data_IF_997950002544
#
_entry.id   IF_997950002544
#
_cell.length_a   1.000
_cell.length_b   1.000
_cell.length_c   1.000
_cell.angle_alpha   90.00
_cell.angle_beta   90.00
_cell.angle_gamma   90.00
#
_symmetry.space_group_name_H-M   'P 1'
#
loop_
_entity.id
_entity.type
_entity.pdbx_description
1 polymer ?
#
# COMPACT_ATOMS: atom_id res chain seq x y z
N UNK A 1 18.16 -3.26 -8.60
CA UNK A 1 16.95 -3.20 -7.98
C UNK A 1 16.62 -1.26 -8.50
N UNK A 2 15.73 -1.13 -8.96
CA UNK A 2 15.88 0.57 -9.07
C UNK A 2 16.14 1.47 -8.04
N UNK A 3 17.22 2.40 -8.41
CA UNK A 3 17.57 3.35 -7.52
C UNK A 3 16.94 4.18 -6.32
N UNK A 4 15.46 4.49 -7.40
CA UNK A 4 14.48 4.81 -6.44
C UNK A 4 13.91 4.17 -4.89
N UNK A 5 13.94 2.56 -5.89
CA UNK A 5 12.98 2.25 -4.82
C UNK A 5 13.87 1.69 -3.62
N UNK A 6 15.11 1.66 -3.79
CA UNK A 6 16.42 1.59 -2.80
C UNK A 6 16.09 2.48 -1.86
N UNK A 7 16.11 3.68 -2.48
CA UNK A 7 16.06 4.94 -1.49
C UNK A 7 15.07 5.42 -0.74
N UNK A 8 13.64 4.87 -1.17
CA UNK A 8 12.32 4.84 -0.19
C UNK A 8 12.64 3.88 0.42
N UNK A 9 12.96 2.64 0.51
CA UNK A 9 13.23 1.59 1.52
C UNK A 9 14.23 2.37 2.70
N UNK A 10 15.47 2.79 2.32
CA UNK A 10 16.75 3.06 3.08
C UNK A 10 15.57 4.39 3.86
N UNK A 11 14.95 5.38 3.57
CA UNK A 11 14.14 6.26 4.25
C UNK A 11 13.23 5.46 4.97
N UNK A 12 12.37 5.06 4.64
CA UNK A 12 11.52 4.20 5.56
C UNK A 12 11.99 3.39 7.03
N UNK A 13 13.05 2.92 6.61
CA UNK A 13 14.44 2.16 7.62
C UNK A 13 14.93 3.21 8.45
N UNK A 14 15.20 4.50 7.89
CA UNK A 14 16.16 5.59 9.00
C UNK A 14 15.26 6.57 9.41
N UNK A 15 13.60 6.52 8.96
CA UNK A 15 12.96 7.65 9.82
C UNK A 15 11.82 6.78 10.65
N UNK A 16 11.84 5.25 11.10
CA UNK A 16 11.50 4.39 11.43
C UNK A 16 10.08 4.62 10.84
N UNK A 17 9.35 4.52 9.65
CA UNK A 17 8.36 4.69 9.31
C UNK A 17 8.28 3.05 9.10
N UNK A 18 6.10 2.50 9.29
CA UNK A 18 5.92 1.48 9.64
C UNK A 18 5.46 1.21 8.05
N UNK A 19 5.80 0.43 7.10
CA UNK A 19 5.36 -0.26 6.05
C UNK A 19 4.27 -0.97 5.85
N UNK A 20 2.79 -0.04 5.72
CA UNK A 20 1.65 -1.18 5.70
C UNK A 20 1.74 -1.97 4.66
N UNK A 21 1.35 -3.14 4.53
CA UNK A 21 1.32 -3.96 3.08
C UNK A 21 -0.15 -4.93 3.05
N UNK A 22 -0.54 -4.96 1.79
CA UNK A 22 -1.92 -5.78 2.22
C UNK A 22 -1.81 -7.06 1.53
N UNK A 23 -2.78 -7.95 1.63
CA UNK A 23 -2.63 -9.20 0.92
C UNK A 23 -2.74 -9.00 -0.43
N UNK A 24 -3.10 -8.11 -1.34
CA UNK A 24 -3.37 -7.66 -2.55
C UNK A 24 -2.29 -6.91 -3.08
N UNK A 25 -1.41 -6.39 -2.29
CA UNK A 25 0.05 -5.76 -2.69
C UNK A 25 0.92 -7.26 -2.64
N UNK A 26 0.98 -7.90 -1.97
CA UNK A 26 1.74 -8.95 -1.79
C UNK A 26 1.31 -9.89 -3.19
N UNK A 27 0.01 -10.09 -3.57
CA UNK A 27 -0.49 -10.71 -4.77
C UNK A 27 0.15 -10.32 -6.11
N UNK A 28 -0.10 -8.73 -6.28
CA UNK A 28 0.59 -8.14 -7.06
C UNK A 28 2.43 -8.17 -6.88
N UNK A 29 2.60 -7.88 -6.17
CA UNK A 29 3.94 -8.44 -6.14
C UNK A 29 5.06 -9.95 -6.28
N UNK A 30 4.46 -11.00 -5.95
CA UNK A 30 4.18 -12.34 -5.90
C UNK A 30 4.03 -13.03 -7.66
N UNK A 31 2.93 -11.71 -8.09
CA UNK A 31 2.83 -11.78 -9.46
C UNK A 31 3.98 -11.45 -10.36
N UNK A 32 4.63 -10.80 -10.20
CA UNK A 32 5.68 -10.36 -10.71
C UNK A 32 7.15 -10.92 -10.71
N UNK A 33 7.29 -11.43 -9.14
CA UNK A 33 8.85 -11.67 -8.32
C UNK A 33 8.31 -13.28 -8.24
N UNK A 34 7.37 -13.70 -9.11
CA UNK A 34 6.97 -15.43 -8.36
C UNK A 34 7.52 -15.85 -6.79
N UNK A 35 7.86 -15.05 -5.81
CA UNK A 35 8.25 -15.23 -4.32
C UNK A 35 6.32 -15.14 -3.79
N UNK A 36 6.71 -16.47 -2.67
CA UNK A 36 5.23 -16.78 -2.03
C UNK A 36 4.80 -15.42 -0.99
N UNK A 37 3.80 -15.28 -0.59
CA UNK A 37 3.65 -14.26 0.41
C UNK A 37 5.03 -14.12 1.57
N UNK A 38 5.25 -15.69 2.21
CA UNK A 38 6.16 -15.93 3.40
C UNK A 38 7.65 -14.93 3.12
N UNK A 39 8.15 -15.41 1.33
CA UNK A 39 8.92 -15.03 0.73
C UNK A 39 9.36 -13.56 0.70
N UNK A 40 8.10 -13.27 0.62
CA UNK A 40 7.79 -11.33 0.12
C UNK A 40 7.92 -10.56 1.52
N UNK A 41 7.56 -11.22 2.86
CA UNK A 41 7.67 -10.65 3.64
C UNK A 41 8.64 -10.44 4.49
N UNK A 42 9.55 -11.86 4.64
CA UNK A 42 10.96 -11.99 4.78
C UNK A 42 12.04 -11.30 4.47
N UNK A 43 11.63 -10.92 2.99
CA UNK A 43 12.81 -9.88 2.43
C UNK A 43 12.29 -8.81 2.70
N UNK A 44 10.95 -8.54 3.00
CA UNK A 44 11.12 -6.77 3.44
C UNK A 44 11.62 -6.66 4.90
N UNK A 45 11.13 -7.51 6.25
CA UNK A 45 12.02 -7.31 7.29
C UNK A 45 13.55 -7.65 7.23
N UNK A 46 13.80 -8.71 6.34
CA UNK A 46 15.63 -8.96 6.15
C UNK A 46 16.19 -8.01 5.68
N UNK A 47 15.23 -6.65 4.91
CA UNK A 47 16.33 -5.34 4.70
C UNK A 47 16.22 -4.40 5.64
N UNK A 48 15.45 -4.87 6.84
CA UNK A 48 15.02 -3.70 7.72
C UNK A 48 14.02 -3.39 8.06
N UNK A 49 13.16 -3.04 7.27
CA UNK A 49 11.61 -2.44 7.52
C UNK A 49 10.83 -2.71 8.43
N UNK A 50 10.41 -2.40 9.13
CA UNK A 50 9.20 -2.30 10.20
C UNK A 50 7.87 -2.71 9.06
N UNK A 51 7.32 -4.05 9.09
CA UNK A 51 6.19 -4.79 7.68
C UNK A 51 5.09 -5.12 8.83
N UNK A 52 4.07 -3.76 8.42
CA UNK A 52 2.47 -4.43 9.16
C UNK A 52 1.47 -4.75 7.84
N UNK A 53 1.54 -6.23 8.00
CA UNK A 53 0.81 -7.04 7.22
C UNK A 53 -0.36 -6.66 7.31
N UNK A 54 -1.35 -6.73 6.17
CA UNK A 54 -3.22 -6.42 6.25
C UNK A 54 -3.47 -7.64 5.29
N UNK A 55 -4.29 -8.84 5.99
CA UNK A 55 -5.15 -10.03 5.42
C UNK A 55 -5.93 -9.55 4.86
N UNK A 56 -6.72 -9.43 3.59
CA UNK A 56 -7.61 -9.55 2.81
C UNK A 56 -8.15 -11.11 3.07
N UNK A 57 -9.44 -10.98 4.14
CA UNK A 57 -10.08 -12.11 3.60
C UNK A 57 -11.73 -12.20 2.93
N UNK A 58 -11.62 -12.74 2.23
CA UNK A 58 -12.22 -12.52 0.97
C UNK A 58 -13.91 -12.71 1.33
N UNK A 59 -14.14 -13.60 2.45
CA UNK A 59 -15.51 -14.38 3.04
C UNK A 59 -15.66 -13.59 4.51
N UNK A 60 -15.24 -12.93 4.92
CA UNK A 60 -15.09 -12.66 6.58
C UNK A 60 -14.71 -10.62 6.23
N UNK A 61 -14.29 -10.53 5.02
CA UNK A 61 -14.39 -8.76 5.22
C UNK A 61 -14.58 -7.96 3.88
N UNK A 62 -15.42 -8.74 3.56
CA UNK A 62 -15.82 -8.05 2.04
C UNK A 62 -16.66 -6.75 2.60
N UNK A 63 -16.93 -6.54 3.84
CA UNK A 63 -18.04 -5.42 4.51
C UNK A 63 -17.01 -4.47 5.05
N UNK A 64 -15.82 -4.41 5.34
CA UNK A 64 -15.33 -3.42 6.14
C UNK A 64 -14.41 -2.37 4.41
N UNK A 65 -14.21 -2.83 3.42
CA UNK A 65 -13.78 -2.13 2.96
C UNK A 65 -14.94 -1.73 1.57
N UNK A 66 -16.30 -2.36 2.10
CA UNK A 66 -17.12 -1.99 1.08
C UNK A 66 -17.57 -0.75 1.53
N UNK A 67 -17.67 -0.43 2.67
CA UNK A 67 -18.37 0.61 3.29
C UNK A 67 -17.33 1.62 2.79
N UNK A 68 -15.80 1.55 2.95
CA UNK A 68 -15.39 3.05 2.35
C UNK A 68 -14.96 2.84 0.95
N UNK A 69 -15.55 2.02 0.12
CA UNK A 69 -15.06 1.72 -0.99
C UNK A 69 -16.54 2.74 -1.46
N UNK A 70 -17.67 2.42 -0.80
CA UNK A 70 -18.90 3.58 -1.73
C UNK A 70 -18.88 4.91 -1.54
N UNK A 71 -17.54 5.64 -0.29
CA UNK A 71 -17.57 6.87 -0.80
C UNK A 71 -16.95 7.39 -2.14
N UNK A 72 -17.63 8.97 -2.54
CA UNK A 72 -17.57 9.14 -4.19
C UNK A 72 -16.14 9.00 -4.41
N UNK A 73 -15.26 9.67 -3.47
CA UNK A 73 -13.89 9.93 -4.42
C UNK A 73 -13.42 8.68 -4.51
N UNK A 74 -13.52 7.67 -3.38
CA UNK A 74 -12.86 6.67 -4.23
C UNK A 74 -13.39 5.63 -5.21
N UNK A 75 -14.81 5.95 -5.51
CA UNK A 75 -15.49 5.54 -6.98
C UNK A 75 -15.09 5.61 -8.33
N UNK A 76 -14.20 7.01 -7.93
CA UNK A 76 -13.16 7.57 -8.67
C UNK A 76 -12.17 7.41 -9.27
N UNK A 77 -11.61 6.25 -8.39
CA UNK A 77 -9.92 5.87 -8.70
C UNK A 77 -9.99 4.86 -9.13
N UNK A 78 -9.07 3.96 -10.27
CA UNK A 78 -9.53 2.89 -10.97
C UNK A 78 -9.59 1.55 -10.06
N UNK A 79 -10.14 0.63 -10.45
CA UNK A 79 -10.80 -0.65 -9.88
C UNK A 79 -9.38 -1.46 -8.61
N UNK A 80 -8.45 -1.77 -9.01
CA UNK A 80 -7.12 -2.14 -8.00
C UNK A 80 -6.70 -1.33 -7.28
N UNK A 81 -6.97 0.07 -7.44
CA UNK A 81 -6.14 1.12 -6.57
C UNK A 81 -7.42 1.60 -5.20
N UNK A 82 -8.41 1.46 -5.75
CA UNK A 82 -9.99 1.78 -5.05
C UNK A 82 -9.90 0.68 -3.48
N UNK A 83 -9.28 -0.58 -4.14
CA UNK A 83 -8.74 -1.39 -2.68
C UNK A 83 -7.72 -0.96 -2.17
N UNK A 84 -6.68 -0.99 -2.54
CA UNK A 84 -5.62 -0.11 -1.79
C UNK A 84 -5.70 0.95 -0.85
N UNK A 85 -6.32 1.90 -1.37
CA UNK A 85 -7.26 2.87 -0.44
C UNK A 85 -7.70 2.69 0.42
N UNK A 86 -8.93 1.85 0.35
CA UNK A 86 -9.61 1.00 1.42
C UNK A 86 -8.85 0.73 2.41
N UNK A 87 -7.87 0.03 2.37
CA UNK A 87 -7.33 -0.81 3.28
C UNK A 87 -6.51 0.25 3.77
N UNK A 88 -5.43 1.43 3.06
CA UNK A 88 -4.87 2.34 3.77
C UNK A 88 -5.71 3.40 4.88
N UNK A 89 -6.72 3.43 4.61
CA UNK A 89 -8.02 3.97 5.40
C UNK A 89 -8.32 3.04 6.60
N UNK A 90 -8.82 1.23 6.63
CA UNK A 90 -8.96 0.45 7.05
C UNK A 90 -7.94 0.70 8.13
N UNK A 91 -6.69 0.64 7.70
CA UNK A 91 -5.39 0.58 8.50
C UNK A 91 -4.99 1.86 9.43
N UNK A 92 -5.66 2.82 9.09
CA UNK A 92 -5.53 4.51 9.50
C UNK A 92 -3.90 4.67 9.22
N UNK A 93 -3.68 4.63 8.21
CA UNK A 93 -2.14 4.77 7.73
C UNK A 93 -1.97 6.27 7.47
N UNK A 94 -1.16 6.92 7.64
CA UNK A 94 -0.78 8.46 7.71
C UNK A 94 -1.06 8.85 6.01
N UNK A 95 -0.06 8.12 5.19
CA UNK A 95 -0.44 8.36 3.70
C UNK A 95 -0.21 7.17 2.79
N UNK A 96 -0.83 7.47 1.58
CA UNK A 96 -0.07 6.46 0.42
C UNK A 96 0.88 6.75 -0.60
N UNK A 97 2.07 6.27 -0.56
CA UNK A 97 3.02 5.98 -1.37
C UNK A 97 2.76 5.57 -2.78
N UNK A 98 2.78 6.07 -3.56
CA UNK A 98 2.61 5.91 -4.96
C UNK A 98 3.59 6.61 -6.94
N UNK A 99 3.76 5.64 -7.64
CA UNK A 99 4.73 5.73 -8.60
C UNK A 99 3.40 6.46 -9.60
N UNK A 100 1.97 6.28 -9.51
CA UNK A 100 0.90 6.73 -9.97
C UNK A 100 0.33 7.53 -9.21
N UNK A 101 0.36 8.79 -8.48
CA UNK A 101 -0.35 9.31 -7.82
C UNK A 101 -1.39 10.19 -8.46
N UNK A 102 -1.29 10.87 -9.70
CA UNK A 102 -2.61 10.68 -10.48
C UNK A 102 -3.86 9.88 -10.57
N UNK A 103 -3.63 9.29 -10.12
CA UNK A 103 -4.70 8.12 -9.72
C UNK A 103 -5.60 8.20 -8.65
N UNK A 104 -4.70 8.52 -7.79
CA UNK A 104 -5.35 8.79 -6.53
C UNK A 104 -5.58 10.03 -5.86
N UNK A 105 -5.15 11.21 -6.86
CA UNK A 105 -6.24 12.34 -7.21
C UNK A 105 -7.19 12.32 -6.72
N UNK A 106 -8.18 11.63 -6.67
CA UNK A 106 -9.97 11.84 -6.13
C UNK A 106 -9.47 11.64 -5.03
N UNK A 107 -8.74 11.07 -4.20
CA UNK A 107 -9.05 10.74 -2.91
C UNK A 107 -7.68 11.19 -1.60
N UNK A 108 -7.30 12.37 -2.13
CA UNK A 108 -5.99 13.45 -1.36
C UNK A 108 -6.56 14.37 -0.75
N UNK A 109 -7.98 14.38 -0.42
CA UNK A 109 -8.77 14.86 0.61
C UNK A 109 -8.80 13.90 1.83
N UNK A 110 -8.80 12.18 2.07
CA UNK A 110 -8.70 11.60 3.08
C UNK A 110 -7.74 11.11 3.29
N UNK A 111 -6.72 11.12 2.07
CA UNK A 111 -5.67 10.09 2.83
C UNK A 111 -4.52 11.11 2.14
N UNK A 112 -3.34 11.73 2.80
CA UNK A 112 -2.12 11.75 1.91
C UNK A 112 -1.75 11.12 1.26
N UNK A 113 -1.16 11.65 -0.45
CA UNK A 113 -0.76 10.83 -1.05
C UNK A 113 0.54 11.61 -2.04
N UNK A 114 1.60 10.81 -1.47
CA UNK A 114 3.06 11.17 -2.20
C UNK A 114 3.55 10.04 -3.24
N UNK A 115 4.24 10.59 -4.04
CA UNK A 115 4.49 10.17 -4.97
C UNK A 115 6.41 9.78 -3.76
N UNK A 116 7.20 8.81 -4.35
CA UNK A 116 8.21 8.75 -3.78
C UNK A 116 9.15 9.48 -3.44
N UNK A 117 9.06 10.34 -4.68
CA UNK A 117 10.45 11.94 -4.74
C UNK A 117 9.55 12.92 -3.78
N UNK A 118 8.25 12.91 -3.35
CA UNK A 118 7.96 14.07 -2.51
C UNK A 118 8.26 13.44 -1.17
N UNK A 119 7.71 12.03 -0.84
CA UNK A 119 8.31 11.75 0.59
C UNK A 119 9.92 11.45 1.10
N UNK A 120 10.82 11.48 0.23
CA UNK A 120 12.19 11.47 0.46
C UNK A 120 12.40 12.65 0.97
#
# INVERSE_FOLDING_TARGET
MNYRVEQFFAICIEDKHKLIISDLTVKEISAHTYLSKNEVLDFLEGIGLDVGYIEYLPQKKRHICDHIRKRKEIQRVHRPDDLHVAFALEAKADCIVTWNKKDFEPVEKLIDVYSPDEFI
#
